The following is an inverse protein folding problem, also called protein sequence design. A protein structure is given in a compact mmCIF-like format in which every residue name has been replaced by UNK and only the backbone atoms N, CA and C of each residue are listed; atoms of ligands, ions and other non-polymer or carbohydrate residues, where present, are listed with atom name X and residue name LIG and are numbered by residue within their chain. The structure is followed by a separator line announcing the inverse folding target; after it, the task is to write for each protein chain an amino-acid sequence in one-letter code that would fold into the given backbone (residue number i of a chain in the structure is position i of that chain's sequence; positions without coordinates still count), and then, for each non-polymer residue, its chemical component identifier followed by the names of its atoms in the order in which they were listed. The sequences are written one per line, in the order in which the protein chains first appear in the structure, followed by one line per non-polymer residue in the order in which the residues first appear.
data_IF_737954367663
#
_entry.id   IF_737954367663
#
_cell.length_a   1.000
_cell.length_b   1.000
_cell.length_c   1.000
_cell.angle_alpha   90.00
_cell.angle_beta   90.00
_cell.angle_gamma   90.00
#
_symmetry.space_group_name_H-M   'P 1'
#
loop_
_entity.id
_entity.type
_entity.pdbx_description
1 polymer ?
#
# COMPACT_ATOMS: atom_id res chain seq x y z
N UNK A 1 -15.58 -22.62 15.91
CA UNK A 1 -15.26 -21.22 14.95
C UNK A 1 -13.76 -21.12 14.96
N UNK A 2 -12.71 -21.03 13.88
CA UNK A 2 -11.62 -20.36 13.94
C UNK A 2 -11.36 -19.07 14.28
N UNK A 3 -10.50 -18.79 14.86
CA UNK A 3 -9.99 -17.23 15.53
C UNK A 3 -8.97 -17.09 15.32
N UNK A 4 -8.28 -15.86 14.94
CA UNK A 4 -6.93 -14.97 15.45
C UNK A 4 -6.63 -14.18 15.74
N UNK A 5 -5.89 -13.96 17.32
CA UNK A 5 -5.71 -13.11 17.73
C UNK A 5 -4.65 -12.35 17.32
N UNK A 6 -4.31 -10.89 17.85
CA UNK A 6 -3.80 -9.97 17.80
C UNK A 6 -2.77 -10.13 19.10
N UNK A 7 -1.61 -10.56 19.68
CA UNK A 7 -0.83 -10.26 20.82
C UNK A 7 0.02 -8.94 21.04
N UNK A 8 0.41 -8.61 22.02
CA UNK A 8 1.18 -7.11 22.27
C UNK A 8 2.28 -8.49 23.45
N UNK A 9 3.89 -8.28 23.14
CA UNK A 9 4.77 -8.24 24.16
C UNK A 9 5.42 -7.01 24.62
N UNK A 10 5.62 -6.49 25.87
CA UNK A 10 5.89 -5.44 26.66
C UNK A 10 7.55 -5.34 26.76
N UNK A 11 7.92 -4.64 26.91
CA UNK A 11 9.69 -4.64 27.63
C UNK A 11 9.88 -5.56 28.55
N UNK A 12 8.85 -5.86 29.51
CA UNK A 12 9.28 -6.37 30.69
C UNK A 12 8.66 -8.20 30.11
N UNK A 13 8.25 -8.27 28.86
CA UNK A 13 8.25 -9.56 28.07
C UNK A 13 6.73 -10.10 28.41
N UNK A 14 5.82 -9.34 29.36
CA UNK A 14 4.34 -9.50 29.62
C UNK A 14 3.64 -9.33 28.39
N UNK A 15 2.88 -10.55 28.59
CA UNK A 15 1.69 -10.88 26.82
C UNK A 15 0.30 -10.57 27.35
N UNK A 16 0.25 -9.39 25.94
CA UNK A 16 -1.26 -9.13 26.11
C UNK A 16 -2.21 -9.38 25.07
N UNK A 17 -3.13 -10.16 24.84
CA UNK A 17 -4.20 -10.31 23.91
C UNK A 17 -5.03 -8.64 23.51
N UNK A 18 -4.32 -8.45 22.83
CA UNK A 18 -5.06 -6.86 22.14
C UNK A 18 -6.02 -6.93 21.48
N UNK A 19 -6.67 -8.15 20.68
CA UNK A 19 -7.80 -8.29 19.69
C UNK A 19 -7.96 -9.91 19.26
N UNK A 20 -9.16 -10.10 18.87
CA UNK A 20 -9.36 -11.05 18.21
C UNK A 20 -10.14 -10.85 16.78
N UNK A 21 -9.88 -11.68 16.14
CA UNK A 21 -10.40 -11.95 14.38
C UNK A 21 -10.80 -12.68 14.12
N UNK A 22 -11.73 -13.13 12.95
CA UNK A 22 -12.67 -14.17 12.21
C UNK A 22 -11.70 -13.84 11.04
N UNK A 23 -11.27 -13.30 10.55
CA UNK A 23 -10.33 -13.22 9.34
C UNK A 23 -8.57 -13.01 9.63
N UNK A 24 -7.72 -13.54 8.97
CA UNK A 24 -6.48 -13.63 9.03
C UNK A 24 -5.80 -12.19 8.76
N UNK A 25 -6.06 -11.88 7.08
CA UNK A 25 -6.23 -10.49 6.49
C UNK A 25 -6.28 -9.42 8.00
N UNK A 26 -7.64 -8.92 8.55
CA UNK A 26 -7.76 -8.31 9.35
C UNK A 26 -7.20 -8.18 10.71
N UNK A 27 -6.72 -9.43 11.09
CA UNK A 27 -5.52 -9.86 12.30
C UNK A 27 -4.23 -9.19 11.60
N UNK A 28 -3.68 -9.42 10.55
CA UNK A 28 -2.85 -8.76 10.28
C UNK A 28 -2.60 -7.03 9.97
N UNK A 29 -3.67 -7.14 9.29
CA UNK A 29 -3.70 -5.65 9.18
C UNK A 29 -3.59 -4.74 10.40
N UNK A 30 -4.23 -5.23 11.33
CA UNK A 30 -4.50 -4.40 12.93
C UNK A 30 -3.14 -4.63 13.65
N UNK A 31 -1.86 -5.56 12.80
CA UNK A 31 -0.50 -5.68 13.64
C UNK A 31 0.22 -4.79 12.66
N UNK A 32 0.15 -4.57 11.51
CA UNK A 32 0.65 -3.59 10.47
C UNK A 32 0.40 -1.97 11.11
N UNK A 33 -0.62 -2.39 11.51
CA UNK A 33 -1.32 -0.53 11.89
C UNK A 33 -0.52 -0.16 12.98
N UNK A 34 -0.46 -0.91 14.13
CA UNK A 34 0.07 -1.28 15.69
C UNK A 34 1.75 -0.64 15.58
N UNK A 35 2.17 -1.45 15.10
CA UNK A 35 3.84 -1.41 14.03
C UNK A 35 3.86 -0.27 13.46
N UNK A 36 3.19 0.22 12.96
CA UNK A 36 3.28 1.69 12.14
C UNK A 36 3.29 3.19 12.89
N UNK A 37 3.02 2.66 14.12
CA UNK A 37 2.63 3.64 15.37
C UNK A 37 4.12 5.07 15.22
N UNK A 38 4.37 5.42 16.41
CA UNK A 38 5.59 5.79 16.88
C UNK A 38 6.69 4.45 17.23
N UNK A 39 7.75 4.68 17.41
CA UNK A 39 9.04 3.95 17.25
C UNK A 39 8.61 3.15 19.20
N UNK A 40 8.55 2.01 19.28
CA UNK A 40 8.18 1.22 20.93
C UNK A 40 9.10 0.19 20.48
N UNK A 41 9.47 -0.17 21.89
CA UNK A 41 10.13 -1.88 22.36
C UNK A 41 9.04 -2.72 22.27
N UNK A 42 7.75 -2.17 22.08
CA UNK A 42 6.33 -3.52 22.03
C UNK A 42 6.62 -4.11 20.94
N UNK A 43 6.57 -5.85 20.48
CA UNK A 43 5.89 -6.83 19.68
C UNK A 43 5.13 -6.88 19.58
N UNK A 44 4.12 -6.82 18.43
CA UNK A 44 3.19 -7.20 18.02
C UNK A 44 3.18 -8.50 17.24
N UNK A 45 2.32 -9.86 17.36
CA UNK A 45 2.07 -10.87 16.38
C UNK A 45 0.18 -11.17 16.48
N UNK A 46 0.45 -11.88 15.00
CA UNK A 46 -1.09 -12.39 15.05
C UNK A 46 -0.56 -14.20 15.83
N UNK A 47 -1.57 -14.66 16.41
CA UNK A 47 -1.62 -16.02 16.63
C UNK A 47 -2.61 -16.64 16.19
N UNK A 48 -2.56 -17.97 15.47
CA UNK A 48 -4.04 -18.82 14.99
C UNK A 48 -3.25 -19.85 14.34
N UNK A 49 -4.77 -20.28 13.26
CA UNK A 49 -4.30 -21.15 12.67
C UNK A 49 -3.62 -21.06 11.01
N UNK A 50 -2.46 -21.63 10.85
CA UNK A 50 -1.37 -21.40 9.94
C UNK A 50 -1.76 -21.74 8.42
N UNK A 51 -3.03 -20.93 8.07
CA UNK A 51 -3.38 -21.21 6.76
C UNK A 51 -3.53 -19.46 6.35
N UNK A 52 -3.37 -19.84 4.82
CA UNK A 52 -3.38 -18.67 4.19
C UNK A 52 -4.53 -18.01 3.63
N UNK A 53 -5.16 -16.91 3.84
CA UNK A 53 -6.47 -16.32 3.48
C UNK A 53 -6.60 -16.08 2.00
N UNK A 54 -5.36 -15.81 1.71
CA UNK A 54 -5.09 -15.36 0.30
C UNK A 54 -4.64 -16.18 -0.45
N UNK A 55 -5.22 -17.42 -1.07
CA UNK A 55 -4.52 -18.41 -2.08
C UNK A 55 -4.52 -18.23 -3.61
N UNK A 56 -4.27 -16.54 -4.06
CA UNK A 56 -4.10 -16.51 -5.51
C UNK A 56 -4.55 -15.03 -5.17
N UNK A 57 -3.57 -14.66 -6.42
CA UNK A 57 -3.46 -12.81 -6.64
C UNK A 57 -5.14 -12.32 -6.69
N UNK A 58 -6.01 -13.21 -7.29
CA UNK A 58 -7.13 -13.00 -7.64
C UNK A 58 -7.83 -12.51 -6.27
N UNK A 59 -7.61 -13.51 -4.99
CA UNK A 59 -8.13 -13.56 -3.67
C UNK A 59 -7.81 -12.28 -3.27
N UNK A 60 -6.70 -11.72 -3.25
CA UNK A 60 -6.16 -10.43 -3.26
C UNK A 60 -6.55 -9.63 -4.14
N UNK A 61 -6.75 -9.23 -4.92
CA UNK A 61 -7.74 -8.38 -5.88
C UNK A 61 -8.65 -7.87 -5.21
N UNK A 62 -9.44 -8.71 -5.41
CA UNK A 62 -11.03 -8.66 -4.74
C UNK A 62 -11.46 -7.94 -3.47
N UNK A 63 -10.52 -8.71 -2.77
CA UNK A 63 -10.09 -7.77 -1.36
C UNK A 63 -9.77 -6.52 -0.76
N UNK A 64 -8.73 -6.08 -1.76
CA UNK A 64 -8.35 -4.44 -1.81
C UNK A 64 -9.00 -3.97 -2.86
N UNK A 65 -9.65 -4.56 -4.03
CA UNK A 65 -10.48 -3.20 -4.19
C UNK A 65 -12.01 -2.78 -3.78
N UNK A 66 -12.64 -4.06 -3.31
CA UNK A 66 -13.39 -3.75 -2.30
C UNK A 66 -13.16 -2.29 -1.09
N UNK A 67 -12.04 -2.88 -0.64
CA UNK A 67 -11.70 -1.70 0.18
C UNK A 67 -11.12 -0.42 0.27
N UNK A 68 -10.58 -0.32 -1.56
CA UNK A 68 -10.62 0.66 -2.56
C UNK A 68 -11.70 1.39 -2.67
N UNK A 69 -12.83 0.85 -3.19
CA UNK A 69 -13.96 1.38 -3.16
C UNK A 69 -14.38 1.75 -1.98
N UNK A 70 -14.72 1.27 -0.58
CA UNK A 70 -14.92 1.78 0.51
C UNK A 70 -14.51 2.99 1.26
N UNK A 71 -12.59 3.44 0.60
CA UNK A 71 -12.28 4.29 1.38
C UNK A 71 -12.35 5.21 -0.19
N UNK A 72 -12.66 5.37 -0.97
CA UNK A 72 -12.86 6.45 -2.05
C UNK A 72 -14.03 6.70 -1.55
N UNK A 73 -15.36 6.28 -0.86
CA UNK A 73 -16.59 6.41 -0.64
C UNK A 73 -16.33 7.24 0.25
N UNK A 74 -15.51 6.69 1.56
CA UNK A 74 -15.38 7.74 2.28
C UNK A 74 -14.56 9.11 2.36
N UNK A 75 -14.36 9.43 0.92
CA UNK A 75 -13.39 10.39 0.90
C UNK A 75 -12.14 10.93 0.88
N UNK A 76 -11.80 9.26 0.86
CA UNK A 76 -10.20 9.57 0.83
C UNK A 76 -9.25 9.76 -0.18
N UNK A 77 -8.58 10.95 -0.14
CA UNK A 77 -7.48 11.24 -0.97
C UNK A 77 -6.45 10.03 -1.46
N UNK A 78 -6.07 9.79 -2.93
CA UNK A 78 -5.13 9.02 -3.00
C UNK A 78 -3.46 9.86 -2.28
N UNK A 79 -3.60 11.12 -2.10
CA UNK A 79 -2.64 11.83 -0.87
C UNK A 79 -2.58 10.99 0.23
N UNK A 80 -3.82 10.98 0.57
CA UNK A 80 -4.15 10.10 1.73
C UNK A 80 -3.28 8.72 1.49
N UNK A 81 -3.87 8.10 1.06
CA UNK A 81 -3.58 6.52 0.77
C UNK A 81 -2.15 6.48 0.41
N UNK A 82 -1.64 7.09 -0.14
CA UNK A 82 -0.13 6.62 -0.32
C UNK A 82 0.46 7.33 0.52
N UNK A 83 0.27 8.40 1.45
CA UNK A 83 1.21 8.48 2.60
C UNK A 83 0.96 7.05 3.74
N UNK A 84 -0.17 7.15 3.82
CA UNK A 84 -0.75 5.97 5.05
C UNK A 84 -0.10 4.42 4.17
N UNK A 85 0.26 4.10 2.96
CA UNK A 85 0.87 3.15 2.43
C UNK A 85 2.52 3.10 2.38
N UNK A 86 3.22 3.97 2.38
CA UNK A 86 4.36 4.39 2.52
C UNK A 86 4.58 3.97 4.75
N UNK A 87 3.44 4.70 4.85
CA UNK A 87 3.98 4.56 6.94
C UNK A 87 3.90 3.11 7.09
N UNK A 88 2.96 2.24 6.64
CA UNK A 88 2.35 1.45 6.72
C UNK A 88 3.49 0.02 6.10
N UNK A 89 4.09 0.84 5.41
CA UNK A 89 5.29 -0.26 4.91
C UNK A 89 6.25 -0.44 5.56
N UNK A 90 6.32 0.72 6.47
CA UNK A 90 7.64 0.42 7.38
C UNK A 90 8.23 -0.47 8.12
N UNK A 91 7.00 -0.96 9.25
CA UNK A 91 7.71 -2.25 9.56
C UNK A 91 7.94 -3.75 8.61
N UNK A 92 7.49 -3.17 7.46
CA UNK A 92 7.79 -4.75 6.55
C UNK A 92 9.19 -4.02 6.04
N UNK A 93 9.98 -3.30 5.85
CA UNK A 93 11.26 -2.80 5.22
C UNK A 93 12.18 -4.17 5.14
N UNK A 94 12.58 -4.72 6.03
CA UNK A 94 13.35 -5.98 6.18
C UNK A 94 13.18 -7.09 5.45
N UNK A 95 11.88 -6.87 4.93
CA UNK A 95 11.85 -8.12 4.90
C UNK A 95 11.89 -8.50 3.02
N UNK A 96 12.36 -9.13 2.79
CA UNK A 96 12.86 -9.75 0.93
C UNK A 96 11.39 -9.63 0.41
N UNK A 97 10.60 -11.23 0.62
CA UNK A 97 9.49 -10.98 0.18
C UNK A 97 7.95 -10.81 1.39
N UNK A 98 6.86 -10.61 0.68
CA UNK A 98 5.78 -10.62 1.81
C UNK A 98 4.54 -11.87 0.94
N UNK A 99 4.03 -12.38 2.02
CA UNK A 99 3.42 -13.52 1.36
C UNK A 99 2.00 -12.68 1.28
N UNK A 100 1.09 -13.19 0.13
CA UNK A 100 0.02 -12.28 -0.19
C UNK A 100 -1.12 -12.01 0.76
N UNK A 101 -1.21 -12.37 1.54
CA UNK A 101 -1.84 -12.10 3.48
C UNK A 101 -1.11 -10.75 3.53
N UNK A 102 0.10 -10.86 3.59
CA UNK A 102 0.67 -9.76 4.75
C UNK A 102 0.68 -8.46 3.47
N UNK A 103 1.00 -8.58 2.27
CA UNK A 103 0.68 -7.73 1.38
C UNK A 103 -1.06 -6.75 1.02
N UNK A 104 -1.38 -7.80 0.85
CA UNK A 104 -3.41 -8.01 0.99
C UNK A 104 -3.69 -6.92 2.57
N UNK A 105 -3.02 -7.03 3.31
CA UNK A 105 -3.31 -6.65 4.64
C UNK A 105 -2.76 -5.39 4.76
N UNK A 106 -1.49 -5.24 4.41
CA UNK A 106 -0.85 -3.56 3.75
C UNK A 106 -1.71 -2.45 3.07
N UNK A 107 -2.23 -2.92 2.26
CA UNK A 107 -2.60 -2.35 1.33
C UNK A 107 -4.26 -1.77 1.83
N UNK A 108 -5.17 -3.11 2.85
CA UNK A 108 -5.83 -2.59 3.94
C UNK A 108 -5.71 -1.57 4.49
N UNK A 109 -4.34 -1.42 5.30
CA UNK A 109 -4.18 -1.23 6.22
C UNK A 109 -3.65 0.53 5.68
N UNK A 110 -3.61 0.77 4.23
CA UNK A 110 -3.11 2.06 3.81
C UNK A 110 -4.87 2.55 3.17
N UNK A 111 -5.34 1.90 3.68
CA UNK A 111 -7.38 2.24 3.41
C UNK A 111 -7.60 3.08 4.56
N UNK A 112 -7.13 2.74 5.38
CA UNK A 112 -7.84 3.26 7.17
C UNK A 112 -6.39 4.08 8.14
N UNK A 113 -5.56 3.69 7.67
CA UNK A 113 -4.89 4.12 8.54
C UNK A 113 -4.53 5.96 8.38
N UNK A 114 -4.33 6.44 9.37
CA UNK A 114 -4.35 8.14 9.68
C UNK A 114 -3.12 8.32 8.77
N UNK A 115 -2.94 8.81 8.11
CA UNK A 115 -1.60 9.54 7.56
C UNK A 115 -0.63 10.62 8.46
N UNK A 116 0.39 10.06 8.89
CA UNK A 116 1.15 10.91 10.15
C UNK A 116 2.16 11.86 8.92
N UNK A 117 2.57 12.73 9.74
CA UNK A 117 3.49 13.78 8.64
C UNK A 117 4.20 13.07 7.43
N UNK A 118 3.97 12.89 6.57
CA UNK A 118 4.57 12.90 5.41
C UNK A 118 5.78 13.26 4.73
N UNK A 119 7.01 13.14 5.43
CA UNK A 119 8.16 13.50 4.71
C UNK A 119 8.36 14.74 3.80
N UNK A 120 8.47 15.68 3.35
CA UNK A 120 8.69 16.56 2.89
C UNK A 120 10.01 16.40 1.61
N UNK A 121 9.66 15.49 0.44
CA UNK A 121 10.88 14.85 -0.16
C UNK A 121 10.63 15.49 -1.92
N UNK A 122 11.15 15.94 -2.22
CA UNK A 122 11.69 16.19 -3.63
C UNK A 122 12.88 15.48 -4.02
N UNK A 123 12.74 14.42 -4.69
CA UNK A 123 13.61 13.57 -5.56
C UNK A 123 13.07 12.89 -6.71
N UNK A 124 14.14 12.58 -7.53
CA UNK A 124 13.78 12.11 -8.58
C UNK A 124 13.52 10.48 -8.02
N UNK A 125 12.32 9.64 -8.92
CA UNK A 125 11.81 8.16 -8.68
C UNK A 125 13.03 7.59 -9.45
N UNK A 126 12.89 6.26 -8.50
CA UNK A 126 14.25 5.33 -9.21
C UNK A 126 13.23 4.95 -10.59
N UNK A 127 13.67 3.94 -11.78
CA UNK A 127 13.03 3.14 -12.72
C UNK A 127 12.80 1.65 -12.59
N UNK A 128 13.21 1.29 -11.52
CA UNK A 128 12.80 0.16 -11.06
C UNK A 128 13.33 0.24 -9.82
N UNK A 129 12.05 -0.15 -8.84
CA UNK A 129 13.04 -0.93 -7.10
C UNK A 129 12.86 -1.71 -7.06
N UNK A 130 13.81 -2.24 -7.05
CA UNK A 130 13.93 -3.59 -5.95
C UNK A 130 14.00 -3.92 -4.74
N UNK A 131 14.00 -2.64 -3.69
CA UNK A 131 14.43 -2.49 -2.45
C UNK A 131 13.09 -1.79 -2.18
N UNK A 132 12.82 -1.83 -0.39
CA UNK A 132 12.14 -1.00 0.37
C UNK A 132 12.53 0.26 0.39
N UNK A 133 13.73 1.09 0.26
CA UNK A 133 13.98 2.16 -0.42
C UNK A 133 13.81 2.59 -1.02
N UNK A 134 13.80 2.19 -2.15
CA UNK A 134 13.99 2.69 -3.71
C UNK A 134 12.27 2.68 -3.95
N UNK A 135 11.33 1.48 -3.40
CA UNK A 135 9.97 1.75 -3.61
C UNK A 135 9.76 3.18 -2.87
N UNK A 136 10.33 3.25 -1.80
CA UNK A 136 9.82 4.76 -0.85
C UNK A 136 10.23 5.68 -1.87
N UNK A 137 11.19 5.59 -2.03
CA UNK A 137 11.56 7.18 -3.15
C UNK A 137 10.44 7.11 -3.98
N UNK A 138 9.53 5.96 -4.80
CA UNK A 138 8.93 6.16 -5.42
C UNK A 138 7.52 6.90 -5.00
N UNK A 139 7.36 6.43 -4.39
CA UNK A 139 5.71 6.51 -3.41
C UNK A 139 6.26 7.94 -2.99
N UNK A 140 7.18 8.24 -1.94
CA UNK A 140 7.18 9.98 -2.11
C UNK A 140 7.28 10.58 -2.80
N UNK A 141 7.72 10.30 -4.01
CA UNK A 141 7.85 11.33 -5.36
C UNK A 141 6.76 11.30 -5.60
N UNK A 142 5.58 10.44 -5.57
CA UNK A 142 4.14 10.63 -6.11
C UNK A 142 3.67 11.31 -5.22
N UNK A 143 3.76 11.03 -4.23
CA UNK A 143 2.98 12.32 -3.16
C UNK A 143 3.10 13.41 -3.63
N UNK A 144 4.53 14.11 -3.76
CA UNK A 144 5.02 15.23 -3.66
C UNK A 144 4.22 15.79 -5.43
N UNK A 145 4.36 14.64 -6.25
CA UNK A 145 3.38 15.38 -7.71
C UNK A 145 1.99 15.39 -7.36
N UNK A 146 1.29 14.66 -6.33
CA UNK A 146 -0.89 14.96 -5.70
C UNK A 146 -0.92 15.95 -5.25
N UNK A 147 0.40 16.67 -4.25
CA UNK A 147 0.79 17.62 -3.40
C UNK A 147 0.29 18.54 -4.38
N UNK A 148 1.27 18.89 -5.45
CA UNK A 148 1.80 20.21 -6.32
C UNK A 148 0.35 20.17 -7.29
N UNK A 149 -0.11 18.95 -7.41
CA UNK A 149 -1.00 18.99 -8.46
C UNK A 149 -2.40 19.67 -7.83
N UNK A 150 -2.73 19.42 -6.63
CA UNK A 150 -4.20 20.08 -5.62
C UNK A 150 -3.59 21.55 -5.54
N UNK A 151 -2.16 21.82 -5.42
CA UNK A 151 -1.94 23.42 -5.24
C UNK A 151 -2.30 24.13 -6.50
N UNK A 152 -2.26 23.81 -7.78
CA UNK A 152 -2.11 24.31 -9.15
C UNK A 152 -3.85 23.91 -9.30
N UNK A 153 -4.50 23.30 -9.00
CA UNK A 153 -5.79 23.27 -9.48
C UNK A 153 -6.44 22.84 -10.26
N UNK A 154 -5.93 22.74 -11.78
CA UNK A 154 -6.01 22.24 -12.80
C UNK A 154 -6.10 21.25 -13.42
N UNK A 155 -6.93 20.46 -13.41
CA UNK A 155 -7.18 19.20 -13.79
C UNK A 155 -7.81 19.19 -14.99
N UNK A 156 -7.84 20.61 -15.69
CA UNK A 156 -8.85 20.91 -16.77
C UNK A 156 -10.08 20.52 -17.34
N UNK A 157 -10.29 20.72 -18.91
CA UNK A 157 -11.46 19.68 -19.07
C UNK A 157 -11.37 18.20 -19.34
N UNK A 158 -9.96 18.22 -19.39
CA UNK A 158 -9.80 16.61 -20.27
C UNK A 158 -8.42 16.17 -19.17
N UNK A 159 -8.53 16.08 -17.87
CA UNK A 159 -8.08 15.49 -16.54
C UNK A 159 -8.29 14.04 -16.97
N UNK A 160 -9.88 13.33 -17.40
CA UNK A 160 -9.41 12.27 -17.50
C UNK A 160 -8.55 11.42 -19.02
N UNK A 161 -8.43 12.26 -19.25
CA UNK A 161 -6.97 12.22 -20.38
C UNK A 161 -6.08 12.04 -19.92
N UNK A 162 -5.92 12.35 -18.49
CA UNK A 162 -4.54 12.19 -17.27
C UNK A 162 -4.22 13.37 -17.48
N UNK A 163 -3.29 13.71 -16.77
CA UNK A 163 -2.61 15.08 -16.42
C UNK A 163 -1.26 14.79 -16.49
N UNK A 164 -0.49 16.08 -16.58
CA UNK A 164 1.17 15.80 -16.75
C UNK A 164 1.32 16.70 -15.14
N UNK A 165 2.03 15.65 -14.55
CA UNK A 165 2.96 16.19 -13.62
C UNK A 165 3.57 17.19 -13.21
N UNK A 166 3.37 18.27 -12.29
CA UNK A 166 4.46 19.42 -12.42
C UNK A 166 5.50 19.57 -12.48
N UNK A 167 6.13 18.93 -12.25
CA UNK A 167 7.54 18.80 -11.90
C UNK A 167 8.57 18.71 -13.47
N UNK A 168 9.49 19.02 -13.60
CA UNK A 168 10.96 19.10 -14.66
C UNK A 168 11.71 17.75 -14.12
N UNK A 169 11.24 17.42 -12.50
CA UNK A 169 12.42 16.57 -12.09
C UNK A 169 12.55 15.15 -12.84
N UNK A 170 13.31 14.49 -13.39
CA UNK A 170 13.42 13.36 -14.10
C UNK A 170 12.79 12.15 -13.01
N UNK A 171 11.82 11.60 -14.08
CA UNK A 171 10.97 10.29 -12.81
C UNK A 171 11.24 9.34 -13.55
N UNK A 172 11.54 8.09 -12.67
CA UNK A 172 11.59 6.63 -13.56
C UNK A 172 10.17 6.08 -13.85
N UNK A 173 9.02 6.92 -13.37
CA UNK A 173 7.88 6.95 -14.04
C UNK A 173 7.25 7.96 -14.98
N UNK A 174 6.16 7.78 -15.46
CA UNK A 174 5.57 8.35 -16.55
C UNK A 174 5.91 9.89 -15.98
N UNK A 175 5.76 10.79 -17.19
CA UNK A 175 5.38 12.36 -17.00
C UNK A 175 3.96 12.17 -16.29
N UNK A 176 2.62 11.83 -16.97
CA UNK A 176 1.03 11.64 -16.86
C UNK A 176 0.59 11.00 -15.99
N UNK A 177 -0.11 11.30 -15.02
CA UNK A 177 -1.03 10.66 -14.35
C UNK A 177 -2.10 10.39 -14.44
N UNK A 178 -2.71 9.17 -14.58
CA UNK A 178 -3.96 8.47 -15.29
C UNK A 178 -5.03 8.18 -14.21
N UNK A 179 -4.56 7.99 -12.96
CA UNK A 179 -5.18 7.63 -11.90
C UNK A 179 -5.59 8.23 -10.76
N UNK A 180 -6.35 9.67 -10.30
CA UNK A 180 -6.15 10.41 -9.36
C UNK A 180 -6.99 9.93 -8.12
N UNK A 181 -7.73 9.03 -7.81
CA UNK A 181 -8.53 8.48 -6.66
C UNK A 181 -7.92 7.37 -6.13
N UNK A 182 -8.20 6.83 -5.31
CA UNK A 182 -7.75 5.62 -4.53
C UNK A 182 -8.38 4.43 -5.04
N UNK A 183 -9.78 4.01 -5.64
CA UNK A 183 -10.17 2.88 -6.01
C UNK A 183 -9.22 2.98 -7.28
N UNK A 184 -9.21 3.67 -8.32
CA UNK A 184 -8.89 3.46 -9.66
C UNK A 184 -7.87 3.10 -9.87
N UNK A 185 -6.88 3.84 -8.63
CA UNK A 185 -5.30 3.69 -8.40
C UNK A 185 -5.05 2.08 -8.07
N UNK A 186 -5.67 1.40 -7.50
CA UNK A 186 -5.00 0.03 -7.06
C UNK A 186 -5.63 -0.75 -7.60
N UNK A 187 -6.89 -1.00 -7.87
CA UNK A 187 -7.53 -1.22 -8.99
C UNK A 187 -6.38 -1.68 -10.32
N UNK A 188 -6.10 -0.65 -11.05
CA UNK A 188 -5.34 -0.25 -12.38
C UNK A 188 -3.79 -1.00 -11.68
N UNK A 189 -3.19 -0.92 -10.39
CA UNK A 189 -2.42 -1.65 -9.98
C UNK A 189 -2.64 -3.13 -9.84
N UNK A 190 -3.22 -3.41 -9.45
CA UNK A 190 -3.55 -5.20 -8.93
C UNK A 190 -4.08 -5.78 -10.59
N UNK A 191 -5.09 -5.27 -11.59
CA UNK A 191 -5.40 -5.86 -12.69
C UNK A 191 -4.38 -5.99 -13.56
N UNK A 192 -3.56 -4.82 -13.59
CA UNK A 192 -2.72 -4.61 -14.55
C UNK A 192 -1.22 -6.04 -13.97
N UNK A 193 -1.58 -6.06 -12.67
CA UNK A 193 -0.36 -6.96 -12.29
C UNK A 193 -0.91 -8.50 -12.47
N UNK A 194 -2.37 -8.35 -12.40
CA UNK A 194 -2.73 -10.06 -12.52
C UNK A 194 -2.72 -11.05 -13.57
N UNK A 195 -3.01 -9.69 -14.71
CA UNK A 195 -3.13 -9.71 -16.31
C UNK A 195 -1.50 -9.75 -16.91
N UNK A 196 -0.42 -9.37 -16.32
CA UNK A 196 1.36 -9.68 -16.34
C UNK A 196 1.41 -10.90 -15.68
N UNK A 197 0.57 -11.73 -15.38
CA UNK A 197 0.78 -12.53 -14.62
C UNK A 197 -0.54 -13.87 -14.29
N UNK A 198 -0.73 -14.33 -15.66
CA UNK A 198 -2.47 -14.11 -15.29
C UNK A 198 -2.63 -16.44 -15.00
N UNK A 199 -1.42 -16.79 -14.84
CA UNK A 199 -1.20 -18.18 -14.47
C UNK A 199 -0.32 -18.17 -13.52
N UNK A 200 0.13 -17.36 -13.13
CA UNK A 200 1.19 -17.83 -11.65
C UNK A 200 0.59 -17.44 -10.30
N UNK A 201 0.80 -18.79 -9.60
CA UNK A 201 0.26 -18.94 -8.20
C UNK A 201 1.81 -18.55 -7.40
N UNK A 202 1.26 -16.96 -7.14
CA UNK A 202 2.21 -16.28 -5.95
C UNK A 202 1.89 -16.79 -4.80
N UNK A 203 2.86 -17.37 -3.69
CA UNK A 203 3.02 -17.52 -2.86
C UNK A 203 3.63 -16.02 -1.85
N UNK A 204 4.46 -15.27 -2.61
CA UNK A 204 5.30 -14.15 -2.26
C UNK A 204 5.06 -13.11 -3.43
N UNK A 205 4.86 -11.90 -2.65
CA UNK A 205 5.69 -10.68 -3.55
C UNK A 205 6.95 -9.88 -3.00
N UNK A 206 7.54 -9.22 -3.74
CA UNK A 206 8.45 -8.39 -3.52
C UNK A 206 8.79 -6.80 -3.64
N UNK A 207 9.18 -6.15 -3.26
CA UNK A 207 9.40 -4.97 -3.49
C UNK A 207 9.66 -4.24 -5.18
N UNK A 208 9.50 -5.40 -6.29
CA UNK A 208 9.61 -4.85 -7.50
C UNK A 208 8.22 -5.12 -8.29
N UNK A 209 7.19 -6.16 -7.50
CA UNK A 209 5.95 -6.80 -7.61
C UNK A 209 5.07 -5.88 -7.41
N UNK A 210 5.27 -5.02 -6.08
CA UNK A 210 5.00 -3.55 -5.33
C UNK A 210 4.90 -2.61 -6.34
N UNK A 211 6.05 -2.12 -6.63
CA UNK A 211 6.69 -0.92 -7.65
C UNK A 211 5.72 -0.90 -8.85
N UNK A 212 5.65 -1.99 -9.88
CA UNK A 212 4.40 -2.14 -10.43
C UNK A 212 3.23 -2.02 -10.21
N UNK A 213 2.99 -2.51 -9.17
CA UNK A 213 1.79 -2.30 -8.88
C UNK A 213 1.75 -0.50 -8.46
N UNK A 214 2.64 -0.13 -8.06
CA UNK A 214 2.68 1.42 -7.13
C UNK A 214 2.30 2.24 -9.06
N UNK A 215 2.70 2.02 -10.05
CA UNK A 215 3.37 3.07 -11.37
C UNK A 215 2.13 3.19 -11.86
N UNK A 216 0.87 2.13 -12.04
CA UNK A 216 -0.42 2.16 -12.57
C UNK A 216 -1.30 3.86 -12.18
N UNK A 217 -1.13 4.77 -11.16
CA UNK A 217 -1.68 5.87 -11.44
C UNK A 217 -0.51 6.64 -12.53
N UNK A 218 0.83 6.15 -12.85
CA UNK A 218 1.31 7.14 -14.19
C UNK A 218 1.93 6.29 -15.33
N UNK A 219 1.24 5.00 -15.64
CA UNK A 219 1.58 4.34 -16.66
C UNK A 219 0.37 3.12 -17.19
N UNK A 220 -0.18 3.12 -18.06
CA UNK A 220 -1.14 1.71 -18.70
C UNK A 220 -0.22 0.97 -19.30
N UNK A 221 1.11 0.80 -19.35
CA UNK A 221 1.68 0.16 -20.39
C UNK A 221 2.72 -1.04 -19.09
#
# INVERSE_FOLDING_TARGET
MTSWEVWRQDDNGVRYRMSTHSDRIDAITRVIVMESGPVHKQMYWVDGPNRPACKTLRDAYKRVALAGQAASAAGRTLTEFLGSWWLVSRPLADLPELDLDTMTAMLTAAMTATPRQIPEVRTASPGAAASHAEWTQLILAQIADLRELSMTGDLGRYGHFGVDAPSGLRRGTGVRWFNLDVESYVECGLAGFLDYHPDKAFSTVDWGHLTHIARCGQSYE
#
